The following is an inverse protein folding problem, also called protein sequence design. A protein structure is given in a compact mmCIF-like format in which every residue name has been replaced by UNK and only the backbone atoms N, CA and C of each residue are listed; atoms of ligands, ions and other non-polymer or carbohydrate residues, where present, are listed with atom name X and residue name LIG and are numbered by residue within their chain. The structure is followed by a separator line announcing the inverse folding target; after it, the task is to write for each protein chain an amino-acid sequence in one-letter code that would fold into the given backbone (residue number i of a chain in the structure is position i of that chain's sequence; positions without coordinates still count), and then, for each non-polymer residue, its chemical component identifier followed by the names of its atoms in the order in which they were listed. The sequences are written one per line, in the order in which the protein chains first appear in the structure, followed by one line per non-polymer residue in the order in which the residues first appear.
data_IF_437675186656
#
_entry.id   IF_437675186656
#
_cell.length_a   1.000
_cell.length_b   1.000
_cell.length_c   1.000
_cell.angle_alpha   90.00
_cell.angle_beta   90.00
_cell.angle_gamma   90.00
#
_symmetry.space_group_name_H-M   'P 1'
#
loop_
_entity.id
_entity.type
_entity.pdbx_description
1 polymer ?
#
# COMPACT_ATOMS: atom_id res chain seq x y z
N UNK A 1 8.76 12.96 -32.74
CA UNK A 1 7.21 13.24 -32.47
C UNK A 1 7.06 11.78 -31.42
N UNK A 2 6.93 12.04 -30.39
CA UNK A 2 6.59 10.90 -29.19
C UNK A 2 5.81 9.49 -30.04
N UNK A 3 5.96 8.59 -29.76
CA UNK A 3 5.16 7.19 -30.66
C UNK A 3 3.95 7.32 -29.76
N UNK A 4 2.82 7.34 -30.44
CA UNK A 4 1.65 6.57 -30.01
C UNK A 4 1.41 5.62 -28.99
N UNK A 5 2.50 4.69 -28.03
CA UNK A 5 2.68 3.96 -27.63
C UNK A 5 2.94 4.99 -26.57
N UNK A 6 4.37 5.10 -26.18
CA UNK A 6 4.05 6.42 -24.88
C UNK A 6 2.74 6.99 -24.29
N UNK A 7 2.17 7.36 -24.65
CA UNK A 7 0.94 8.28 -24.93
C UNK A 7 -0.05 7.28 -24.39
N UNK A 8 -0.34 6.06 -24.93
CA UNK A 8 -1.22 5.14 -24.49
C UNK A 8 -0.56 3.93 -23.24
N UNK A 9 0.62 4.49 -22.71
CA UNK A 9 1.78 3.29 -21.57
C UNK A 9 1.20 4.20 -20.70
N UNK A 10 1.78 5.79 -20.86
CA UNK A 10 1.29 7.01 -19.83
C UNK A 10 0.27 7.19 -19.16
N UNK A 11 -0.98 6.90 -20.33
CA UNK A 11 -2.04 7.29 -20.06
C UNK A 11 -2.74 5.90 -19.09
N UNK A 12 -2.68 4.30 -19.41
CA UNK A 12 -3.10 3.28 -18.92
C UNK A 12 -2.07 3.34 -17.23
N UNK A 13 -0.84 3.99 -17.11
CA UNK A 13 -0.32 4.24 -16.04
C UNK A 13 -0.98 5.05 -14.87
N UNK A 14 -1.50 6.41 -15.77
CA UNK A 14 -1.71 7.28 -15.00
C UNK A 14 -3.46 6.82 -14.85
N UNK A 15 -3.78 6.43 -15.31
CA UNK A 15 -5.53 5.51 -14.96
C UNK A 15 -5.32 4.70 -14.38
N UNK A 16 -4.54 3.55 -14.20
CA UNK A 16 -4.43 2.98 -13.03
C UNK A 16 -3.95 3.50 -11.38
N UNK A 17 -2.76 4.49 -11.88
CA UNK A 17 -2.34 5.39 -10.33
C UNK A 17 -3.49 6.28 -10.67
N UNK A 18 -4.80 6.70 -11.09
CA UNK A 18 -5.69 7.76 -10.76
C UNK A 18 -6.73 6.66 -10.29
N UNK A 19 -7.66 6.10 -11.30
CA UNK A 19 -8.79 4.54 -10.47
C UNK A 19 -8.07 4.14 -9.65
N UNK A 20 -7.04 4.12 -9.10
CA UNK A 20 -6.55 3.08 -7.88
C UNK A 20 -6.26 4.41 -6.53
N UNK A 21 -7.00 4.21 -5.79
CA UNK A 21 -7.39 5.28 -4.43
C UNK A 21 -5.77 5.90 -4.17
N UNK A 22 -4.30 5.66 -4.70
CA UNK A 22 -3.25 5.86 -3.98
C UNK A 22 -2.86 7.52 -3.53
N UNK A 23 -4.17 8.19 -4.30
CA UNK A 23 -3.41 10.28 -4.09
C UNK A 23 -3.51 10.29 -2.56
N UNK A 24 -4.38 8.97 -1.41
CA UNK A 24 -4.31 9.30 -0.07
C UNK A 24 -3.48 8.67 0.39
N UNK A 25 -2.27 7.59 0.16
CA UNK A 25 -1.19 6.93 0.72
C UNK A 25 -0.38 7.95 1.40
N UNK A 26 -0.91 8.75 2.44
CA UNK A 26 0.30 9.73 2.81
C UNK A 26 0.65 8.52 4.40
N UNK A 27 1.62 8.57 4.77
CA UNK A 27 2.13 7.50 5.77
C UNK A 27 2.02 8.71 6.78
N UNK A 28 1.35 8.30 7.90
CA UNK A 28 0.91 9.42 9.18
C UNK A 28 2.38 9.86 9.78
N UNK A 29 2.77 10.88 9.79
CA UNK A 29 4.20 11.30 10.46
C UNK A 29 5.35 11.20 9.75
N UNK A 30 5.50 11.14 8.64
CA UNK A 30 6.47 11.41 7.40
C UNK A 30 6.40 12.52 7.22
N UNK A 31 7.49 13.40 7.28
CA UNK A 31 7.97 15.18 6.80
C UNK A 31 6.87 15.00 4.88
N UNK A 32 6.84 16.17 4.28
CA UNK A 32 6.47 16.47 3.09
C UNK A 32 7.73 15.68 2.36
N UNK A 33 8.80 15.88 2.52
CA UNK A 33 9.89 16.00 1.59
C UNK A 33 10.26 13.84 1.50
N UNK A 34 9.99 13.64 3.06
CA UNK A 34 10.12 12.48 2.54
C UNK A 34 9.22 11.80 2.08
N UNK A 35 7.36 11.99 2.00
CA UNK A 35 6.40 11.29 1.61
C UNK A 35 6.82 11.88 -0.33
N UNK A 36 7.08 12.90 -0.63
CA UNK A 36 7.63 13.08 -2.01
C UNK A 36 8.55 11.74 -2.48
N UNK A 37 9.34 11.54 -1.52
CA UNK A 37 10.83 11.09 -1.58
C UNK A 37 9.90 9.62 -1.64
N UNK A 38 9.55 8.66 -1.03
CA UNK A 38 8.64 7.40 -1.02
C UNK A 38 7.87 7.80 -2.04
N UNK A 39 7.21 8.46 -2.55
CA UNK A 39 6.28 8.73 -3.49
C UNK A 39 7.30 8.44 -5.24
N UNK A 40 8.33 9.10 -5.49
CA UNK A 40 9.21 9.29 -6.41
C UNK A 40 9.96 7.21 -6.75
N UNK A 41 9.88 6.90 -5.23
CA UNK A 41 10.85 5.47 -5.56
C UNK A 41 9.20 4.36 -6.00
N UNK A 42 8.50 4.87 -5.08
CA UNK A 42 7.41 3.69 -5.55
C UNK A 42 6.87 4.23 -7.21
N UNK A 43 6.98 4.76 -7.75
CA UNK A 43 6.65 5.52 -8.97
C UNK A 43 7.77 4.86 -9.86
N UNK A 44 9.38 4.90 -9.65
CA UNK A 44 10.30 3.59 -10.57
C UNK A 44 10.04 2.39 -9.99
N UNK A 45 9.86 1.80 -8.77
CA UNK A 45 9.38 0.50 -8.63
C UNK A 45 8.04 0.14 -9.29
N UNK A 46 7.03 0.82 -9.34
CA UNK A 46 5.48 0.30 -10.16
C UNK A 46 6.45 0.24 -12.03
N UNK A 47 7.07 1.57 -12.52
CA UNK A 47 7.14 1.17 -13.78
C UNK A 47 8.06 0.16 -14.03
N UNK A 48 9.27 -0.17 -13.13
CA UNK A 48 10.01 -1.97 -13.75
C UNK A 48 9.01 -2.86 -13.12
N UNK A 49 8.51 -2.75 -12.26
CA UNK A 49 7.47 -4.19 -12.40
C UNK A 49 6.66 -3.93 -13.24
N UNK A 50 6.02 -3.23 -14.34
CA UNK A 50 5.52 -3.45 -15.65
C UNK A 50 6.02 -3.62 -16.57
N UNK A 51 7.51 -3.14 -16.94
CA UNK A 51 8.59 -3.34 -17.65
C UNK A 51 8.95 -4.82 -17.20
N UNK A 52 9.17 -5.18 -16.06
CA UNK A 52 9.13 -7.35 -15.96
C UNK A 52 8.04 -7.96 -16.36
N UNK A 53 6.88 -7.89 -16.17
CA UNK A 53 5.51 -8.45 -16.61
C UNK A 53 5.40 -8.31 -18.06
N UNK A 54 5.68 -7.26 -18.72
CA UNK A 54 5.58 -6.88 -20.03
C UNK A 54 6.26 -7.87 -20.49
N UNK A 55 7.93 -8.10 -20.46
CA UNK A 55 8.63 -8.80 -20.93
C UNK A 55 8.53 -9.81 -20.91
N UNK A 56 7.93 -10.45 -19.62
CA UNK A 56 7.70 -12.35 -19.31
C UNK A 56 6.54 -12.28 -20.45
N UNK A 57 5.46 -12.06 -20.46
CA UNK A 57 4.06 -11.93 -20.96
C UNK A 57 3.52 -11.13 -22.10
N UNK A 58 4.24 -10.69 -22.55
CA UNK A 58 3.81 -9.79 -23.50
C UNK A 58 3.27 -8.19 -23.15
N UNK A 59 3.02 -7.64 -24.16
CA UNK A 59 2.18 -6.08 -23.53
C UNK A 59 1.02 -6.45 -23.01
N UNK A 60 0.11 -7.13 -23.77
CA UNK A 60 -1.49 -7.12 -23.35
C UNK A 60 -1.55 -7.91 -22.04
N UNK A 61 -0.97 -8.95 -21.86
CA UNK A 61 -1.47 -9.95 -21.02
C UNK A 61 -0.37 -9.49 -19.63
N UNK A 62 0.86 -8.92 -19.89
CA UNK A 62 1.48 -8.64 -18.70
C UNK A 62 0.59 -6.92 -18.08
N UNK A 63 0.49 -6.50 -18.84
CA UNK A 63 -0.46 -5.06 -18.25
C UNK A 63 -1.44 -5.74 -17.48
N UNK A 64 -2.41 -6.79 -18.26
CA UNK A 64 -3.77 -7.84 -17.16
C UNK A 64 -2.92 -8.25 -15.58
N UNK A 65 -1.50 -8.87 -15.56
CA UNK A 65 -1.06 -9.47 -14.72
C UNK A 65 -0.86 -8.16 -13.88
N UNK A 66 -0.21 -6.89 -14.46
CA UNK A 66 0.45 -6.24 -13.36
C UNK A 66 -1.05 -5.27 -12.58
N UNK A 67 -1.93 -5.17 -13.55
CA UNK A 67 -3.01 -4.62 -12.34
C UNK A 67 -3.53 -6.12 -11.60
N UNK A 68 -3.54 -7.26 -11.74
CA UNK A 68 -3.61 -8.15 -10.35
C UNK A 68 -3.22 -8.11 -9.44
N UNK A 69 -1.21 -7.55 -10.03
CA UNK A 69 -0.48 -8.04 -8.50
C UNK A 69 -0.80 -6.27 -8.06
N UNK A 70 -1.22 -5.50 -8.34
CA UNK A 70 -1.32 -4.15 -7.47
C UNK A 70 -2.38 -4.46 -6.54
N UNK A 71 -3.72 -4.93 -7.16
CA UNK A 71 -4.75 -5.39 -6.74
C UNK A 71 -3.95 -6.51 -5.19
N UNK A 72 -3.57 -7.61 -5.25
CA UNK A 72 -2.99 -8.18 -4.38
C UNK A 72 -1.94 -7.67 -3.37
N UNK A 73 -1.19 -6.41 -3.67
CA UNK A 73 -0.30 -5.61 -2.55
C UNK A 73 -1.42 -4.85 -2.19
N UNK A 74 -2.53 -4.55 -2.94
CA UNK A 74 -3.36 -3.50 -1.84
C UNK A 74 -4.34 -4.19 -0.89
N UNK A 75 -4.72 -5.50 -0.92
CA UNK A 75 -5.08 -6.48 -0.43
C UNK A 75 -4.50 -7.22 0.72
N UNK A 76 -3.07 -7.44 0.61
CA UNK A 76 -2.28 -7.52 1.71
C UNK A 76 -1.82 -6.20 3.03
N UNK A 77 -1.80 -4.90 2.24
CA UNK A 77 -2.12 -3.87 2.93
C UNK A 77 -3.29 -3.62 4.25
N UNK A 78 -4.45 -4.01 3.51
CA UNK A 78 -5.68 -4.03 4.11
C UNK A 78 -5.48 -5.09 5.24
N UNK A 79 -5.40 -6.13 4.59
CA UNK A 79 -5.20 -7.42 6.18
C UNK A 79 -4.29 -6.72 7.17
N UNK A 80 -3.08 -6.68 6.86
CA UNK A 80 -2.11 -5.62 7.50
C UNK A 80 -2.81 -4.71 8.54
N UNK A 81 -3.36 -3.62 7.99
CA UNK A 81 -4.19 -3.17 8.93
C UNK A 81 -5.49 -3.11 9.61
N UNK A 82 -6.46 -4.36 9.24
CA UNK A 82 -6.86 -5.03 9.94
C UNK A 82 -6.57 -5.45 11.17
N UNK A 83 -5.81 -6.23 10.50
CA UNK A 83 -4.54 -6.79 11.74
C UNK A 83 -4.14 -6.12 12.75
N UNK A 84 -3.41 -4.98 12.47
CA UNK A 84 -3.25 -4.26 13.60
C UNK A 84 -3.98 -3.68 14.53
N UNK A 85 -5.22 -3.15 13.87
CA UNK A 85 -6.36 -2.52 14.81
C UNK A 85 -6.83 -3.93 15.65
N UNK A 86 -6.90 -4.89 14.75
CA UNK A 86 -7.33 -6.38 15.80
C UNK A 86 -6.27 -6.44 17.23
N UNK A 87 -4.82 -6.52 16.68
CA UNK A 87 -4.29 -6.16 17.95
C UNK A 87 -3.83 -5.21 18.85
N UNK A 88 -3.99 -4.18 18.36
CA UNK A 88 -4.50 -2.77 18.91
C UNK A 88 -5.61 -3.13 20.08
N UNK A 89 -6.77 -3.55 19.91
CA UNK A 89 -7.72 -3.73 20.52
C UNK A 89 -7.92 -4.39 21.46
N UNK A 90 -6.78 -5.53 21.42
CA UNK A 90 -6.03 -6.85 21.98
C UNK A 90 -5.43 -6.09 23.29
N UNK A 91 -4.49 -5.16 22.77
CA UNK A 91 -3.23 -4.66 23.70
C UNK A 91 -4.09 -4.21 24.71
N UNK A 92 -5.54 -3.05 24.22
CA UNK A 92 -5.56 -2.15 24.85
C UNK A 92 -6.80 -2.51 25.54
N UNK A 93 -7.44 -3.46 25.52
CA UNK A 93 -9.06 -3.78 26.29
C UNK A 93 -9.09 -5.12 26.72
N UNK A 94 -8.72 -6.15 26.19
CA UNK A 94 -9.00 -7.37 26.56
C UNK A 94 -7.62 -8.11 27.61
N UNK A 95 -6.21 -7.71 27.01
CA UNK A 95 -5.32 -8.32 27.70
C UNK A 95 -3.76 -7.00 28.20
N UNK A 96 -4.18 -6.78 29.57
CA UNK A 96 -2.90 -6.23 30.11
C UNK A 96 -1.75 -6.57 30.54
N UNK A 97 -1.55 -7.56 30.13
CA UNK A 97 -0.41 -8.76 29.78
C UNK A 97 0.37 -8.89 28.26
N UNK A 98 -0.64 -8.63 27.22
CA UNK A 98 -0.04 -8.48 25.99
C UNK A 98 1.31 -8.33 25.28
N UNK A 99 1.80 -7.52 25.78
CA UNK A 99 3.62 -7.35 25.70
C UNK A 99 4.12 -8.46 26.01
N UNK A 100 3.78 -9.39 27.22
CA UNK A 100 4.76 -10.38 27.47
C UNK A 100 4.51 -11.96 26.73
N UNK A 101 3.22 -11.76 26.32
CA UNK A 101 2.84 -13.27 24.98
C UNK A 101 3.54 -12.73 23.67
N UNK A 102 3.39 -11.44 23.29
CA UNK A 102 3.83 -11.38 22.04
C UNK A 102 4.79 -10.32 21.87
N UNK A 103 5.54 -11.02 20.20
CA UNK A 103 7.33 -11.03 20.47
C UNK A 103 7.12 -9.10 20.49
N UNK A 104 8.20 -8.45 21.45
CA UNK A 104 8.75 -7.08 21.30
C UNK A 104 8.23 -5.64 20.44
N UNK A 105 8.59 -6.40 19.20
CA UNK A 105 9.16 -5.36 18.18
C UNK A 105 7.61 -5.47 17.48
N UNK A 106 6.98 -6.64 17.61
CA UNK A 106 5.72 -6.45 17.26
C UNK A 106 4.26 -6.04 17.73
N UNK A 107 4.55 -5.65 19.45
CA UNK A 107 3.96 -5.44 20.15
C UNK A 107 4.24 -3.72 20.22
N UNK A 108 5.52 -3.39 19.95
CA UNK A 108 5.68 -1.85 19.80
C UNK A 108 4.70 -0.95 18.93
N UNK A 109 4.34 -2.09 17.27
CA UNK A 109 4.27 -1.10 16.64
C UNK A 109 2.35 -1.40 16.78
N UNK A 110 1.83 -2.35 17.46
CA UNK A 110 0.47 -2.87 17.24
C UNK A 110 -0.06 -1.55 19.21
N UNK A 111 1.08 -1.28 19.70
CA UNK A 111 0.63 -0.40 20.90
C UNK A 111 0.58 0.79 21.00
N UNK A 112 1.64 1.62 20.24
CA UNK A 112 1.86 2.72 19.83
C UNK A 112 0.97 3.68 18.54
N UNK A 113 -0.32 3.82 19.18
CA UNK A 113 -1.55 4.78 18.38
C UNK A 113 -2.30 5.57 19.29
N UNK A 114 -3.00 5.98 19.37
CA UNK A 114 -4.32 6.58 19.62
C UNK A 114 -5.42 5.56 18.83
N UNK A 115 -5.79 4.69 19.56
CA UNK A 115 -7.36 4.02 18.99
C UNK A 115 -8.16 5.56 18.24
N UNK A 116 -8.17 6.14 17.16
CA UNK A 116 -9.51 6.97 16.54
C UNK A 116 -10.77 5.88 16.91
N UNK A 117 -11.89 5.91 17.60
CA UNK A 117 -12.59 5.16 17.55
C UNK A 117 -13.35 5.05 16.22
N UNK A 118 -13.28 6.34 15.05
CA UNK A 118 -13.90 6.37 13.99
C UNK A 118 -12.85 5.61 12.69
N UNK A 119 -12.01 4.99 13.44
CA UNK A 119 -11.03 4.05 12.16
C UNK A 119 -11.33 2.48 12.61
N UNK A 120 -11.87 2.31 13.79
CA UNK A 120 -12.47 0.87 13.80
C UNK A 120 -13.63 0.37 13.31
N UNK A 121 -15.04 1.12 12.85
CA UNK A 121 -16.21 1.40 12.03
C UNK A 121 -16.01 2.53 11.37
N UNK A 122 -15.52 2.01 9.82
CA UNK A 122 -16.20 3.24 9.05
C UNK A 122 -17.64 2.92 8.27
N UNK A 123 -18.56 3.72 8.66
CA UNK A 123 -19.75 4.03 8.54
C UNK A 123 -19.89 4.07 6.89
#
# INVERSE_FOLDING_TARGET
MPFPFEIVRNAIVRTAMTQNKWEKVVSPGLSDQAQNLLRSEAEKYAALLMSVVQTNYGHAAGALRYVELMGLIEGLFNMGAKQRQMNTYISNVLDPNFDKVFPPVLAKICTKGPVESHQLFPY
#
